data_IF_058112571291
#
_entry.id   IF_058112571291
#
_cell.length_a   1.000
_cell.length_b   1.000
_cell.length_c   1.000
_cell.angle_alpha   90.00
_cell.angle_beta   90.00
_cell.angle_gamma   90.00
#
_symmetry.space_group_name_H-M   'P 1'
#
loop_
_entity.id
_entity.type
_entity.pdbx_description
1 polymer ?
#
# COMPACT_ATOMS: atom_id res chain seq x y z
N UNK A 1 19.80 4.90 0.82
CA UNK A 1 18.88 6.34 0.60
C UNK A 1 18.38 5.72 1.64
N UNK A 2 18.03 6.72 2.46
CA UNK A 2 17.56 6.09 3.85
C UNK A 2 15.53 6.36 3.93
N UNK A 3 15.62 7.72 3.43
CA UNK A 3 14.32 8.71 4.01
C UNK A 3 13.91 8.80 2.21
N UNK A 4 12.65 8.64 1.67
CA UNK A 4 12.39 9.37 0.58
C UNK A 4 11.02 9.41 0.97
N UNK A 5 11.11 10.17 -0.17
CA UNK A 5 9.60 11.26 -0.60
C UNK A 5 8.92 10.55 -1.83
N UNK A 6 7.71 10.06 -2.45
CA UNK A 6 7.41 10.28 -3.31
C UNK A 6 6.06 10.52 -4.06
N UNK A 7 6.39 10.75 -5.17
CA UNK A 7 4.96 12.39 -5.76
C UNK A 7 4.46 11.09 -6.87
N UNK A 8 3.46 11.25 -6.69
CA UNK A 8 2.00 10.85 -7.69
C UNK A 8 1.21 11.72 -7.69
N UNK A 9 -0.10 11.58 -8.69
CA UNK A 9 -1.17 12.07 -8.73
C UNK A 9 -1.88 10.55 -8.91
N UNK A 10 -1.45 9.76 -8.39
CA UNK A 10 -2.59 8.24 -8.40
C UNK A 10 -3.14 8.14 -7.20
N UNK A 11 -4.34 8.94 -6.78
CA UNK A 11 -5.24 8.72 -5.36
C UNK A 11 -5.35 7.31 -4.79
N UNK A 12 -5.11 6.55 -5.75
CA UNK A 12 -5.28 5.10 -5.65
C UNK A 12 -4.60 4.31 -4.63
N UNK A 13 -3.40 4.95 -5.42
CA UNK A 13 -1.53 4.58 -4.61
C UNK A 13 -1.33 5.23 -3.40
N UNK A 14 -1.69 6.54 -2.76
CA UNK A 14 -1.57 7.15 -1.58
C UNK A 14 -2.49 6.63 -0.97
N UNK A 15 -3.80 6.12 -1.07
CA UNK A 15 -4.66 6.05 -0.11
C UNK A 15 -4.19 4.30 0.08
N UNK A 16 -3.72 3.46 -0.78
CA UNK A 16 -3.25 2.11 -0.64
C UNK A 16 -2.52 2.47 0.41
N UNK A 17 -1.14 2.88 0.04
CA UNK A 17 -0.17 2.84 0.90
C UNK A 17 -0.03 3.70 2.42
N UNK A 18 -1.10 4.41 2.48
CA UNK A 18 -1.31 5.57 3.83
C UNK A 18 -2.43 5.04 4.42
N UNK A 19 -3.20 4.30 3.83
CA UNK A 19 -4.62 3.74 4.98
C UNK A 19 -5.01 2.11 4.67
N UNK A 20 -4.96 1.81 3.35
CA UNK A 20 -6.26 0.68 3.30
C UNK A 20 -4.71 -0.59 3.17
N UNK A 21 -3.62 -0.89 3.22
CA UNK A 21 -2.73 -1.42 3.01
C UNK A 21 -2.80 -2.61 4.21
N UNK A 22 -2.41 -2.37 5.36
CA UNK A 22 -3.09 -3.22 6.86
C UNK A 22 -4.19 -3.76 7.05
N UNK A 23 -5.33 -2.72 6.76
CA UNK A 23 -6.29 -3.46 6.42
C UNK A 23 -6.90 -4.95 5.73
N UNK A 24 -5.89 -4.59 4.80
CA UNK A 24 -6.25 -5.65 3.63
C UNK A 24 -5.26 -6.87 4.08
N UNK A 25 -4.38 -6.61 4.62
CA UNK A 25 -3.19 -7.30 4.75
C UNK A 25 -4.24 -8.47 5.94
N UNK A 26 -4.92 -7.89 7.32
CA UNK A 26 -5.54 -8.55 8.37
C UNK A 26 -6.79 -9.08 7.61
N UNK A 27 -7.45 -8.50 6.17
CA UNK A 27 -9.14 -9.07 5.93
C UNK A 27 -8.20 -10.19 4.70
N UNK A 28 -7.51 -10.77 4.79
CA UNK A 28 -7.02 -11.91 3.70
C UNK A 28 -7.28 -10.84 2.38
N UNK A 29 -6.77 -10.07 2.27
CA UNK A 29 -6.63 -9.11 0.86
C UNK A 29 -7.99 -8.86 0.27
N UNK A 30 -9.52 -8.64 1.08
CA UNK A 30 -10.44 -8.23 0.26
C UNK A 30 -10.98 -6.97 0.63
N UNK A 31 -11.58 -6.40 0.08
CA UNK A 31 -11.96 -4.87 0.17
C UNK A 31 -13.23 -4.87 1.16
N UNK A 32 -13.12 -4.41 2.31
CA UNK A 32 -13.61 -4.59 3.73
C UNK A 32 -15.98 -3.59 2.93
N UNK A 33 -16.18 -2.90 2.34
CA UNK A 33 -17.13 -2.63 1.69
C UNK A 33 -17.91 -3.68 0.54
N UNK A 34 -17.40 -4.43 -0.22
CA UNK A 34 -17.82 -5.37 -1.14
C UNK A 34 -17.07 -7.00 -1.18
N UNK A 35 -16.63 -7.35 0.06
CA UNK A 35 -15.68 -8.79 0.12
C UNK A 35 -15.16 -9.14 -1.36
N UNK A 36 -15.03 -7.94 -2.36
CA UNK A 36 -14.03 -7.63 -4.08
C UNK A 36 -12.51 -8.66 -3.32
N UNK A 37 -12.19 -9.00 -4.23
CA UNK A 37 -10.65 -8.96 -4.20
C UNK A 37 -9.66 -8.23 -4.32
N UNK A 38 -8.38 -7.79 -3.50
CA UNK A 38 -8.33 -6.29 -3.38
C UNK A 38 -7.49 -6.49 -5.17
N UNK A 39 -7.43 -5.76 -5.61
CA UNK A 39 -6.74 -5.34 -7.55
C UNK A 39 -5.94 -5.43 -7.49
N UNK A 40 -4.85 -5.44 -7.68
CA UNK A 40 -2.91 -5.35 -7.70
C UNK A 40 -2.01 -5.82 -6.46
N UNK A 41 -3.05 -6.86 -5.75
CA UNK A 41 -2.91 -7.38 -3.88
C UNK A 41 -1.32 -7.67 -4.58
N UNK A 42 -0.43 -8.14 -5.29
CA UNK A 42 0.69 -8.54 -5.49
C UNK A 42 1.69 -7.35 -6.09
N UNK A 43 1.44 -6.45 -6.73
CA UNK A 43 1.76 -5.07 -6.55
C UNK A 43 2.50 -4.37 -5.08
N UNK A 44 0.98 -4.41 -4.89
CA UNK A 44 1.42 -3.68 -3.42
C UNK A 44 1.63 -4.64 -2.06
N UNK A 45 1.81 -5.53 -2.05
CA UNK A 45 2.93 -6.56 -1.19
C UNK A 45 4.06 -6.43 -1.55
N UNK A 46 4.80 -6.00 -2.74
CA UNK A 46 6.19 -5.88 -3.27
C UNK A 46 6.32 -4.12 -3.09
N UNK A 47 5.59 -3.55 -3.34
CA UNK A 47 5.77 -2.09 -3.03
C UNK A 47 5.99 -1.67 -1.50
N UNK A 48 4.64 -2.58 -0.84
CA UNK A 48 5.13 -2.04 1.08
C UNK A 48 6.43 -2.85 1.36
N UNK A 49 6.92 -4.43 0.78
CA UNK A 49 8.31 -4.90 0.97
C UNK A 49 9.38 -3.64 0.60
N UNK A 50 9.26 -3.43 -0.53
CA UNK A 50 10.62 -2.10 -0.66
C UNK A 50 10.38 -0.80 0.80
N UNK A 51 9.04 -0.65 0.88
CA UNK A 51 8.92 0.93 1.82
C UNK A 51 9.63 0.42 3.21
N UNK A 52 9.56 -0.99 3.65
CA UNK A 52 9.20 -1.45 4.96
C UNK A 52 11.59 -1.73 5.11
N UNK A 53 12.17 -1.60 4.01
CA UNK A 53 13.23 -1.36 3.94
C UNK A 53 13.77 0.14 4.25
N UNK A 54 13.37 0.63 4.04
CA UNK A 54 13.53 2.17 4.40
C UNK A 54 12.97 2.86 5.78
N UNK A 55 13.88 3.33 5.84
CA UNK A 55 13.77 3.94 7.76
C UNK A 55 12.46 5.39 7.85
N UNK A 56 12.13 5.81 6.67
CA UNK A 56 10.62 6.58 6.34
C UNK A 56 10.41 6.74 4.74
N UNK A 57 8.84 6.56 4.60
CA UNK A 57 8.38 6.84 3.30
C UNK A 57 7.40 8.08 3.43
N UNK A 58 7.41 9.29 2.59
CA UNK A 58 6.68 9.93 2.75
C UNK A 58 5.63 10.08 0.98
N UNK A 59 4.27 10.10 0.93
CA UNK A 59 3.59 9.59 0.18
C UNK A 59 2.55 11.48 0.27
#
# INVERSE_FOLDING_TARGET
>A
IRNLKIKTDCKFVINAMKKWIHVWETNGWKKTNTNEDVRNKEDFIELDNACQRLNDVAW
#
